data_IF_393481212894
#
_entry.id   IF_393481212894
#
_cell.length_a   1.000
_cell.length_b   1.000
_cell.length_c   1.000
_cell.angle_alpha   90.00
_cell.angle_beta   90.00
_cell.angle_gamma   90.00
#
_symmetry.space_group_name_H-M   'P 1'
#
loop_
_entity.id
_entity.type
_entity.pdbx_description
1 polymer ?
#
# COMPACT_ATOMS: atom_id res chain seq x y z
N UNK A 1 35.44 -2.40 12.90
CA UNK A 1 34.62 -2.45 11.42
C UNK A 1 33.61 -1.49 11.72
N UNK A 2 32.77 -0.85 10.93
CA UNK A 2 31.94 -0.29 10.95
C UNK A 2 30.82 -0.95 10.04
N UNK A 3 29.72 -1.27 10.54
CA UNK A 3 28.70 -2.15 9.62
C UNK A 3 28.27 -1.36 8.28
N UNK A 4 28.16 -2.37 7.67
CA UNK A 4 28.03 -2.03 6.09
C UNK A 4 26.34 -1.45 6.10
N UNK A 5 25.87 -1.31 6.77
CA UNK A 5 24.22 -0.59 7.12
C UNK A 5 24.96 1.18 7.03
N UNK A 6 26.05 1.08 8.02
CA UNK A 6 26.06 2.86 7.91
C UNK A 6 27.01 3.30 6.96
N UNK A 7 28.02 2.24 6.25
CA UNK A 7 28.83 2.87 5.17
C UNK A 7 27.95 2.59 3.59
N UNK A 8 27.55 1.68 2.99
CA UNK A 8 26.73 1.48 2.14
C UNK A 8 25.54 2.69 1.57
N UNK A 9 26.13 3.62 0.92
CA UNK A 9 25.19 4.85 0.53
C UNK A 9 24.01 4.54 0.49
N UNK A 10 23.37 3.91 -0.56
CA UNK A 10 22.04 3.17 -0.11
C UNK A 10 21.09 3.00 1.25
N UNK A 11 21.99 2.12 1.97
CA UNK A 11 21.66 1.31 2.39
C UNK A 11 21.61 2.13 4.21
N UNK A 12 22.91 3.16 4.03
CA UNK A 12 22.53 4.34 4.92
C UNK A 12 21.52 5.18 5.39
N UNK A 13 21.13 5.48 3.79
CA UNK A 13 19.85 5.98 3.79
C UNK A 13 18.80 5.59 4.72
N UNK A 14 18.37 4.25 4.27
CA UNK A 14 17.74 3.24 5.02
C UNK A 14 17.63 3.23 6.63
N UNK A 15 18.90 3.01 6.58
CA UNK A 15 19.31 2.31 8.48
C UNK A 15 18.72 4.39 8.77
N UNK A 16 19.44 5.15 8.66
CA UNK A 16 19.43 6.51 8.97
C UNK A 16 17.47 7.22 9.55
N UNK A 17 16.55 6.71 8.57
CA UNK A 17 15.33 6.63 8.55
C UNK A 17 14.51 5.68 9.16
N UNK A 18 14.97 4.16 9.33
CA UNK A 18 13.91 3.12 9.62
C UNK A 18 14.55 2.66 10.71
N UNK A 19 16.27 2.77 10.83
CA UNK A 19 16.48 1.68 12.06
C UNK A 19 16.85 2.47 12.77
N UNK A 20 18.11 3.02 13.20
CA UNK A 20 19.15 3.90 13.99
C UNK A 20 17.93 4.98 13.51
N UNK A 21 17.10 5.58 13.59
CA UNK A 21 16.26 6.90 13.85
C UNK A 21 16.56 7.18 15.59
N UNK A 22 16.83 7.93 16.01
CA UNK A 22 16.02 8.38 17.17
C UNK A 22 15.36 9.18 17.31
N UNK A 23 14.19 7.79 18.08
CA UNK A 23 12.41 8.19 18.59
C UNK A 23 12.56 8.86 20.20
N UNK A 24 11.84 9.91 20.20
CA UNK A 24 11.37 9.89 21.72
C UNK A 24 10.29 8.45 22.30
N UNK A 25 10.99 8.16 23.56
CA UNK A 25 10.58 7.53 24.21
C UNK A 25 9.04 7.46 24.54
N UNK A 26 8.16 8.87 24.43
CA UNK A 26 7.20 8.78 25.27
C UNK A 26 6.26 9.37 24.14
N UNK A 27 6.22 8.87 22.83
CA UNK A 27 5.35 8.65 21.96
C UNK A 27 3.87 8.01 21.80
N UNK A 28 2.69 8.65 21.48
CA UNK A 28 1.57 7.99 21.79
C UNK A 28 1.15 7.20 20.77
N UNK A 29 0.15 6.73 20.97
CA UNK A 29 -0.54 6.08 19.92
C UNK A 29 -0.77 6.48 18.20
N UNK A 30 -0.85 7.69 18.53
CA UNK A 30 -1.12 8.81 17.48
C UNK A 30 -0.08 8.97 16.53
N UNK A 31 0.63 8.62 16.59
CA UNK A 31 2.69 8.44 15.91
C UNK A 31 2.43 7.34 14.91
N UNK A 32 1.42 6.23 15.33
CA UNK A 32 1.05 4.99 14.33
C UNK A 32 0.16 5.53 12.88
N UNK A 33 -0.38 6.13 13.31
CA UNK A 33 -1.04 7.02 11.53
C UNK A 33 0.01 7.33 10.73
N UNK A 34 1.24 7.59 10.87
CA UNK A 34 2.28 7.71 9.78
C UNK A 34 2.59 6.33 9.04
N UNK A 35 2.34 5.31 9.64
CA UNK A 35 3.02 4.22 8.93
C UNK A 35 1.77 3.13 8.66
N UNK A 36 0.73 3.55 9.26
CA UNK A 36 -0.40 3.01 8.89
C UNK A 36 -0.79 3.38 7.35
N UNK A 37 -0.65 4.71 7.07
CA UNK A 37 -0.93 5.87 5.70
C UNK A 37 0.25 5.51 5.34
N UNK A 38 0.94 4.68 5.27
CA UNK A 38 2.16 4.11 4.32
C UNK A 38 1.85 2.56 3.95
N UNK A 39 1.14 1.96 5.11
CA UNK A 39 1.00 0.79 4.42
C UNK A 39 -0.77 0.81 3.81
N UNK A 40 -1.31 1.71 3.75
CA UNK A 40 -2.50 1.91 3.12
C UNK A 40 -2.36 2.17 1.85
N UNK A 41 -1.13 3.41 1.51
CA UNK A 41 -0.62 3.60 0.30
C UNK A 41 -0.27 2.30 -0.73
N UNK A 42 0.47 1.24 -0.19
CA UNK A 42 1.15 0.32 -0.48
C UNK A 42 -0.28 -0.70 -1.30
N UNK A 43 -1.12 -0.70 0.08
CA UNK A 43 -2.02 -1.77 -0.20
C UNK A 43 -3.41 -1.36 -1.87
N UNK A 44 -3.20 0.28 -1.58
CA UNK A 44 -3.73 0.83 -2.39
C UNK A 44 -3.09 0.81 -4.01
N UNK A 45 -1.84 1.16 -4.21
CA UNK A 45 -1.26 0.74 -5.17
C UNK A 45 -1.19 -0.83 -6.02
N UNK A 46 -1.14 -1.72 -5.23
CA UNK A 46 -0.95 -3.12 -5.25
C UNK A 46 -2.31 -3.21 -5.55
N UNK A 47 -3.15 -3.45 -4.79
CA UNK A 47 -5.05 -3.71 -5.22
C UNK A 47 -4.73 -2.92 -6.51
N UNK A 48 -5.39 -1.90 -6.82
CA UNK A 48 -5.52 -0.56 -7.73
C UNK A 48 -5.17 -1.23 -9.19
N UNK A 49 -3.73 -1.39 -9.03
CA UNK A 49 -2.86 -2.30 -10.11
C UNK A 49 -3.49 -3.51 -10.37
N UNK A 50 -4.09 -4.16 -9.69
CA UNK A 50 -4.52 -5.66 -10.12
C UNK A 50 -6.36 -5.20 -10.84
N UNK A 51 -6.50 -4.23 -10.35
CA UNK A 51 -7.61 -3.69 -10.80
C UNK A 51 -7.94 -3.52 -12.36
N UNK A 52 -6.95 -2.55 -12.24
CA UNK A 52 -6.69 -2.00 -13.77
C UNK A 52 -6.45 -2.30 -14.90
N UNK A 53 -5.86 -3.81 -14.37
CA UNK A 53 -5.36 -4.72 -15.34
C UNK A 53 -6.65 -5.63 -15.68
N UNK A 54 -7.82 -5.27 -15.28
CA UNK A 54 -9.23 -6.31 -15.89
C UNK A 54 -10.44 -4.75 -15.85
N UNK A 55 -9.91 -3.75 -15.77
CA UNK A 55 -11.15 -2.60 -15.73
C UNK A 55 -11.19 -2.07 -17.32
N UNK A 56 -12.44 -2.01 -18.02
CA UNK A 56 -12.22 -1.28 -18.93
C UNK A 56 -12.90 0.07 -18.56
N UNK A 57 -12.31 1.18 -19.14
CA UNK A 57 -12.48 2.44 -19.41
C UNK A 57 -13.11 3.24 -20.17
N UNK A 58 -14.51 2.44 -20.53
CA UNK A 58 -15.49 3.21 -21.23
C UNK A 58 -16.46 3.18 -20.95
N UNK A 59 -17.50 4.21 -21.19
CA UNK A 59 -18.78 4.29 -20.22
C UNK A 59 -19.77 3.31 -20.50
N UNK A 60 -19.57 2.44 -21.71
CA UNK A 60 -20.81 1.22 -22.12
C UNK A 60 -20.24 0.17 -21.37
N UNK A 61 -19.08 -0.17 -20.98
CA UNK A 61 -18.31 -1.44 -20.35
C UNK A 61 -18.12 -1.00 -18.86
N UNK A 62 -18.32 0.21 -18.04
CA UNK A 62 -16.99 0.21 -17.57
C UNK A 62 -17.71 -0.87 -16.33
N UNK A 63 -19.10 -0.68 -15.90
CA UNK A 63 -19.70 -0.80 -14.88
C UNK A 63 -19.44 -2.79 -15.22
N UNK A 64 -19.83 -3.41 -16.79
CA UNK A 64 -19.78 -4.41 -16.46
C UNK A 64 -18.38 -5.01 -16.10
N UNK A 65 -17.17 -4.35 -16.41
CA UNK A 65 -15.90 -4.49 -16.25
C UNK A 65 -15.78 -4.83 -15.18
N UNK A 66 -16.58 -4.35 -13.71
CA UNK A 66 -16.33 -4.40 -12.24
C UNK A 66 -17.20 -5.32 -12.08
N UNK A 67 -18.23 -5.80 -12.81
CA UNK A 67 -19.06 -6.96 -12.25
C UNK A 67 -18.08 -8.91 -12.79
N UNK A 68 -17.68 -8.62 -14.27
CA UNK A 68 -16.20 -9.35 -14.53
C UNK A 68 -15.31 -9.54 -13.51
N UNK A 69 -14.83 -8.35 -12.64
CA UNK A 69 -13.73 -8.83 -11.59
C UNK A 69 -14.72 -9.20 -10.30
N UNK A 70 -15.79 -8.92 -10.11
CA UNK A 70 -16.73 -9.68 -9.26
C UNK A 70 -16.78 -11.08 -8.93
N UNK A 71 -16.92 -11.38 -10.37
CA UNK A 71 -17.66 -12.75 -10.53
C UNK A 71 -16.83 -13.52 -11.40
N UNK A 72 -16.07 -13.62 -12.05
CA UNK A 72 -15.19 -13.86 -13.13
C UNK A 72 -13.94 -14.15 -12.63
N UNK A 73 -13.50 -13.14 -12.12
CA UNK A 73 -11.70 -13.57 -11.97
C UNK A 73 -11.54 -13.70 -10.45
N UNK A 74 -10.78 -14.65 -10.29
CA UNK A 74 -10.28 -15.51 -9.28
C UNK A 74 -9.79 -14.63 -8.33
N UNK A 75 -10.21 -14.20 -7.24
CA UNK A 75 -10.06 -13.41 -5.91
C UNK A 75 -10.49 -12.12 -6.38
N UNK A 76 -11.44 -11.58 -7.08
CA UNK A 76 -11.20 -10.54 -7.66
C UNK A 76 -12.48 -9.60 -7.49
N UNK A 77 -13.46 -10.48 -6.30
CA UNK A 77 -13.89 -9.85 -5.36
C UNK A 77 -13.17 -9.60 -4.00
N UNK A 78 -11.99 -10.19 -3.58
CA UNK A 78 -11.43 -9.87 -2.26
C UNK A 78 -10.77 -8.39 -2.88
N UNK A 79 -9.66 -8.70 -3.79
CA UNK A 79 -9.52 -7.55 -4.31
C UNK A 79 -10.40 -6.32 -3.90
N UNK A 80 -11.10 -6.25 -4.77
CA UNK A 80 -12.02 -4.93 -4.92
C UNK A 80 -12.77 -4.81 -4.11
N UNK A 81 -12.65 -5.55 -3.20
CA UNK A 81 -13.26 -4.83 -1.62
C UNK A 81 -12.22 -4.66 -0.74
N UNK A 82 -10.93 -5.34 -0.65
CA UNK A 82 -9.54 -4.18 -0.26
C UNK A 82 -9.63 -3.01 -0.24
N UNK A 83 -9.63 -3.08 -2.00
CA UNK A 83 -9.51 -1.55 -2.66
C UNK A 83 -10.13 -1.07 -1.90
N UNK A 84 -11.76 -1.16 -2.12
CA UNK A 84 -12.34 -0.36 -2.16
C UNK A 84 -12.71 0.31 -0.28
N UNK A 85 -12.88 -0.23 0.59
CA UNK A 85 -12.43 -0.24 2.23
C UNK A 85 -11.26 -0.13 2.57
N UNK A 86 -10.33 -0.34 2.05
CA UNK A 86 -8.95 0.01 2.38
C UNK A 86 -8.83 1.67 1.97
N UNK A 87 -9.65 2.17 0.80
CA UNK A 87 -9.87 3.71 0.49
C UNK A 87 -10.83 4.46 2.01
N UNK A 88 -11.50 3.71 2.70
CA UNK A 88 -12.21 4.06 3.65
C UNK A 88 -11.30 4.24 5.15
N UNK A 89 -10.04 3.57 4.89
CA UNK A 89 -9.20 3.13 6.00
C UNK A 89 -7.86 4.78 5.93
N UNK A 90 -8.13 4.56 4.85
CA UNK A 90 -7.07 5.85 4.36
C UNK A 90 -7.66 7.12 4.46
#
# INVERSE_FOLDING_TARGET
MTPLRKTHPTIKLVNNSFIDLPTPTNISTWWNFGSLLGMCLMIQLVTGLFLAMHYTADTTLAFNSISHIMRDIKYGWLVRYTHANGASIF
#
